data_IF_250908380298
#
_entry.id   IF_250908380298
#
_cell.length_a   1.000
_cell.length_b   1.000
_cell.length_c   1.000
_cell.angle_alpha   90.00
_cell.angle_beta   90.00
_cell.angle_gamma   90.00
#
_symmetry.space_group_name_H-M   'P 1'
#
loop_
_entity.id
_entity.type
_entity.pdbx_description
1 polymer ?
#
# COMPACT_ATOMS: atom_id res chain seq x y z
N UNK A 1 15.77 -45.54 50.06
CA UNK A 1 16.63 -44.99 51.32
C UNK A 1 16.70 -43.73 50.85
N UNK A 2 15.76 -42.28 50.81
CA UNK A 2 14.72 -42.13 51.50
C UNK A 2 13.64 -40.93 50.40
N UNK A 3 12.41 -41.25 50.64
CA UNK A 3 11.44 -40.29 50.84
C UNK A 3 10.91 -40.39 52.36
N UNK A 4 10.40 -38.96 52.21
CA UNK A 4 8.80 -38.60 52.07
C UNK A 4 8.60 -36.92 51.95
N UNK A 5 8.12 -36.69 51.55
CA UNK A 5 6.74 -35.50 51.96
C UNK A 5 6.91 -34.19 52.84
N UNK A 6 6.45 -33.10 52.19
CA UNK A 6 5.29 -32.80 51.81
C UNK A 6 5.07 -31.07 51.34
N UNK A 7 4.51 -30.38 50.64
CA UNK A 7 3.42 -29.62 50.97
C UNK A 7 2.47 -29.45 49.41
N UNK A 8 1.50 -29.23 49.19
CA UNK A 8 0.73 -28.85 48.45
C UNK A 8 0.31 -27.41 48.68
N UNK A 9 -0.44 -26.62 47.82
CA UNK A 9 -1.61 -26.43 46.95
C UNK A 9 -1.93 -25.54 45.71
N UNK A 10 -2.48 -25.69 45.43
CA UNK A 10 -3.58 -25.11 44.61
C UNK A 10 -3.28 -25.16 42.54
N UNK A 11 -4.20 -26.51 41.85
CA UNK A 11 -4.84 -26.02 40.68
C UNK A 11 -4.82 -24.88 40.39
N UNK A 12 -4.73 -24.24 38.89
CA UNK A 12 -6.07 -23.47 38.71
C UNK A 12 -7.28 -22.94 38.42
N UNK A 13 -8.02 -22.17 38.74
CA UNK A 13 -9.04 -21.91 39.24
C UNK A 13 -9.42 -21.15 37.74
N UNK A 14 -10.29 -21.33 36.80
CA UNK A 14 -9.77 -20.70 35.38
C UNK A 14 -11.70 -20.25 36.24
N UNK A 15 -12.67 -19.26 35.63
CA UNK A 15 -13.52 -18.66 35.73
C UNK A 15 -13.53 -17.48 36.87
N UNK A 16 -13.92 -16.47 36.37
CA UNK A 16 -14.65 -15.92 37.21
C UNK A 16 -14.52 -14.34 35.79
N UNK A 17 -15.36 -13.30 36.42
CA UNK A 17 -15.40 -12.06 35.59
C UNK A 17 -15.46 -11.73 34.40
N UNK A 18 -17.52 -12.12 34.28
CA UNK A 18 -18.25 -11.67 33.46
C UNK A 18 -19.22 -11.83 33.75
N UNK A 19 -19.59 -11.63 35.05
CA UNK A 19 -20.98 -11.62 35.68
C UNK A 19 -21.15 -10.02 35.10
N UNK A 20 -22.19 -9.92 33.84
CA UNK A 20 -22.82 -9.11 33.57
C UNK A 20 -24.13 -9.38 33.69
N UNK A 21 -24.51 -9.15 35.09
CA UNK A 21 -25.94 -8.66 36.14
C UNK A 21 -27.07 -8.37 35.09
N UNK A 22 -27.36 -9.21 34.32
CA UNK A 22 -28.99 -8.54 33.85
C UNK A 22 -30.04 -9.88 33.82
N UNK A 23 -30.08 -10.18 35.26
CA UNK A 23 -31.00 -11.19 35.47
C UNK A 23 -32.24 -10.99 35.87
N UNK A 24 -33.11 -11.04 34.90
CA UNK A 24 -34.87 -10.44 35.25
C UNK A 24 -35.25 -11.39 36.54
N UNK A 25 -35.71 -10.91 37.64
CA UNK A 25 -36.02 -11.40 38.75
C UNK A 25 -37.80 -12.12 38.43
N UNK A 26 -37.42 -12.61 38.12
CA UNK A 26 -38.75 -13.72 37.68
C UNK A 26 -39.81 -14.45 39.05
N UNK A 27 -40.37 -13.38 39.66
CA UNK A 27 -40.96 -13.85 41.32
C UNK A 27 -42.17 -15.31 40.24
N UNK A 28 -42.62 -15.99 41.82
CA UNK A 28 -43.51 -17.25 41.36
C UNK A 28 -44.31 -17.18 40.68
N UNK A 29 -45.13 -18.11 39.58
CA UNK A 29 -46.51 -18.26 38.97
C UNK A 29 -46.78 -17.24 38.21
N UNK A 30 -46.46 -17.51 36.78
CA UNK A 30 -47.25 -17.91 35.51
C UNK A 30 -47.14 -18.77 34.84
N UNK A 31 -47.60 -20.54 34.74
CA UNK A 31 -47.77 -21.28 33.61
C UNK A 31 -48.63 -20.97 32.43
N UNK A 32 -47.77 -19.82 31.84
CA UNK A 32 -48.04 -19.36 30.32
C UNK A 32 -47.77 -20.76 29.91
N UNK A 33 -48.63 -21.72 28.99
CA UNK A 33 -48.34 -22.46 28.43
C UNK A 33 -47.85 -21.73 26.98
N UNK A 34 -46.81 -21.19 26.47
CA UNK A 34 -46.48 -20.76 25.62
C UNK A 34 -45.85 -21.92 24.48
N UNK A 35 -46.97 -21.64 23.54
CA UNK A 35 -46.84 -22.59 22.30
C UNK A 35 -45.35 -23.09 21.95
N UNK A 36 -45.09 -24.16 21.91
CA UNK A 36 -43.47 -24.70 21.84
C UNK A 36 -42.95 -24.23 20.14
N UNK A 37 -44.18 -23.71 19.53
CA UNK A 37 -43.99 -22.78 18.38
C UNK A 37 -43.38 -21.24 18.42
N UNK A 38 -43.69 -20.99 19.54
CA UNK A 38 -43.15 -19.64 20.11
C UNK A 38 -41.79 -19.53 20.37
N UNK A 39 -40.96 -20.63 21.34
CA UNK A 39 -40.24 -20.98 21.59
C UNK A 39 -38.87 -21.17 20.65
N UNK A 40 -39.50 -22.32 19.49
CA UNK A 40 -38.59 -21.79 18.27
C UNK A 40 -38.57 -21.04 17.40
N UNK A 41 -39.48 -20.02 17.09
CA UNK A 41 -39.56 -19.21 16.96
C UNK A 41 -38.58 -17.53 17.36
N UNK A 42 -38.73 -17.76 18.70
CA UNK A 42 -37.46 -16.46 19.56
C UNK A 42 -35.86 -16.97 19.09
N UNK A 43 -35.53 -19.10 18.88
CA UNK A 43 -34.03 -19.54 18.94
C UNK A 43 -34.50 -18.90 17.86
N UNK A 44 -34.85 -19.34 16.43
CA UNK A 44 -34.63 -19.18 15.33
C UNK A 44 -34.44 -17.49 14.78
N UNK A 45 -34.94 -17.16 15.00
CA UNK A 45 -34.81 -15.54 15.37
C UNK A 45 -33.55 -15.14 16.28
N UNK A 46 -32.79 -15.84 17.02
CA UNK A 46 -31.81 -15.12 17.88
C UNK A 46 -30.59 -15.70 16.90
N UNK A 47 -30.67 -16.69 15.78
CA UNK A 47 -29.79 -17.48 15.14
C UNK A 47 -29.49 -16.54 13.70
N UNK A 48 -30.88 -16.57 13.19
CA UNK A 48 -31.07 -15.52 12.27
C UNK A 48 -30.37 -14.24 12.36
N UNK A 49 -30.37 -13.53 13.39
CA UNK A 49 -29.92 -11.96 13.51
C UNK A 49 -28.03 -12.36 14.60
N UNK A 50 -28.02 -13.53 14.62
CA UNK A 50 -26.57 -13.70 14.92
C UNK A 50 -25.72 -13.62 13.46
N UNK A 51 -26.40 -14.70 12.64
CA UNK A 51 -26.13 -14.68 11.35
C UNK A 51 -25.59 -13.39 10.61
N UNK A 52 -26.73 -12.27 10.53
CA UNK A 52 -27.07 -11.49 9.74
C UNK A 52 -25.63 -10.36 10.56
N UNK A 53 -25.52 -10.63 11.99
CA UNK A 53 -24.44 -9.54 12.28
C UNK A 53 -23.14 -9.97 11.88
N UNK A 54 -22.83 -11.21 12.01
CA UNK A 54 -21.69 -11.86 11.99
C UNK A 54 -21.24 -12.02 9.72
N UNK A 55 -22.36 -11.81 9.30
CA UNK A 55 -21.94 -11.45 8.01
C UNK A 55 -21.81 -10.34 7.62
N UNK A 56 -22.78 -8.72 8.57
CA UNK A 56 -22.53 -7.57 7.91
C UNK A 56 -21.05 -7.15 8.63
N UNK A 57 -20.50 -7.32 10.11
CA UNK A 57 -19.48 -7.45 10.48
C UNK A 57 -18.17 -7.48 9.24
N UNK A 58 -18.10 -8.81 8.71
CA UNK A 58 -17.01 -9.30 8.10
C UNK A 58 -17.46 -8.53 6.78
N UNK A 59 -18.53 -8.43 6.22
CA UNK A 59 -18.79 -7.51 4.88
C UNK A 59 -18.20 -6.08 4.97
N UNK A 60 -18.51 -5.50 6.07
CA UNK A 60 -18.44 -4.24 6.50
C UNK A 60 -16.89 -3.64 6.35
N UNK A 61 -15.89 -4.83 7.20
CA UNK A 61 -14.63 -4.84 7.43
C UNK A 61 -13.21 -4.92 5.66
N UNK A 62 -14.61 -6.02 5.13
CA UNK A 62 -13.88 -6.13 3.84
C UNK A 62 -14.11 -5.17 2.86
N UNK A 63 -15.76 -4.68 2.81
CA UNK A 63 -15.18 -3.02 2.04
C UNK A 63 -14.91 -2.70 2.21
N UNK A 64 -14.47 -1.84 3.48
CA UNK A 64 -13.31 -1.12 4.53
C UNK A 64 -11.94 -0.92 3.69
N UNK A 65 -11.68 -2.34 3.76
CA UNK A 65 -10.06 -2.40 3.44
C UNK A 65 -10.21 -2.37 1.97
N UNK A 66 -11.38 -2.90 1.00
CA UNK A 66 -10.97 -2.44 -0.15
C UNK A 66 -11.22 -1.04 -1.22
N UNK A 67 -11.91 -0.21 -0.08
CA UNK A 67 -11.91 1.18 -0.35
C UNK A 67 -10.82 2.10 -0.28
N UNK A 68 -10.07 2.30 1.24
CA UNK A 68 -8.92 2.17 1.65
C UNK A 68 -7.68 1.98 0.24
N UNK A 69 -7.92 0.30 -0.14
CA UNK A 69 -6.72 0.19 -0.77
C UNK A 69 -6.87 0.85 -2.46
N UNK A 70 -8.42 0.82 -2.72
CA UNK A 70 -8.61 1.63 -4.01
C UNK A 70 -8.26 3.10 -4.05
N UNK A 71 -8.56 3.51 -3.18
CA UNK A 71 -8.46 5.11 -3.13
C UNK A 71 -6.23 5.43 -3.29
N UNK A 72 -5.59 4.60 -2.09
CA UNK A 72 -4.51 3.99 -2.61
C UNK A 72 -3.45 3.99 -3.89
N UNK A 73 -4.47 3.14 -4.20
CA UNK A 73 -4.14 2.66 -6.20
C UNK A 73 -4.28 3.68 -7.24
N UNK A 74 -5.58 4.43 -7.03
CA UNK A 74 -6.18 5.32 -7.58
C UNK A 74 -4.67 6.35 -7.78
N UNK A 75 -4.45 7.04 -6.44
CA UNK A 75 -3.77 7.67 -6.72
C UNK A 75 -2.05 7.81 -6.83
N UNK A 76 -2.28 6.30 -6.55
CA UNK A 76 -0.90 5.79 -7.31
C UNK A 76 -0.27 5.84 -8.34
N UNK A 77 -1.33 5.71 -9.21
CA UNK A 77 -2.06 5.27 -10.60
C UNK A 77 -1.87 6.10 -11.31
N UNK A 78 -2.44 7.69 -10.59
CA UNK A 78 -2.68 8.73 -11.43
C UNK A 78 -1.57 9.42 -11.43
N UNK A 79 -0.55 9.18 -10.27
CA UNK A 79 1.30 9.75 -10.52
C UNK A 79 2.19 9.16 -11.06
N UNK A 80 1.91 7.94 -11.23
CA UNK A 80 2.57 6.41 -11.66
C UNK A 80 2.54 6.83 -13.08
N UNK A 81 1.11 6.62 -13.60
CA UNK A 81 0.83 6.97 -15.31
C UNK A 81 1.53 8.20 -16.08
N UNK A 82 1.66 9.52 -15.04
CA UNK A 82 1.74 10.42 -15.61
C UNK A 82 3.44 9.95 -15.55
N UNK A 83 4.51 9.49 -14.92
CA UNK A 83 5.50 9.73 -14.87
C UNK A 83 5.85 8.50 -15.51
N UNK A 84 5.10 7.62 -15.92
CA UNK A 84 5.58 6.51 -16.93
C UNK A 84 5.96 6.74 -18.08
N UNK A 85 4.52 7.81 -18.29
CA UNK A 85 4.14 8.06 -19.66
C UNK A 85 5.49 9.02 -20.33
N UNK A 86 5.78 10.31 -19.37
CA UNK A 86 7.04 11.14 -19.74
C UNK A 86 8.19 10.15 -20.00
N UNK A 87 8.56 9.76 -18.87
CA UNK A 87 10.06 8.66 -19.30
C UNK A 87 9.81 8.17 -20.28
N UNK A 88 8.51 7.26 -20.59
CA UNK A 88 9.00 5.96 -21.93
C UNK A 88 8.74 7.26 -23.32
N UNK A 89 8.48 8.53 -23.16
CA UNK A 89 8.40 9.59 -24.51
C UNK A 89 9.92 9.90 -24.70
N UNK A 90 10.42 10.20 -23.31
CA UNK A 90 11.81 10.70 -23.56
C UNK A 90 12.87 9.34 -23.99
N UNK A 91 12.62 8.36 -23.49
CA UNK A 91 13.05 6.89 -24.09
C UNK A 91 13.04 6.99 -25.00
N UNK A 92 11.75 6.99 -25.53
CA UNK A 92 11.22 6.85 -27.02
C UNK A 92 12.48 7.90 -28.41
N UNK A 93 12.31 9.09 -27.86
CA UNK A 93 12.50 10.66 -28.53
C UNK A 93 14.30 9.82 -28.22
N UNK A 94 15.33 9.67 -27.31
CA UNK A 94 16.62 9.38 -27.62
C UNK A 94 16.60 7.91 -28.21
N UNK A 95 16.10 7.39 -28.08
CA UNK A 95 16.20 6.25 -28.90
C UNK A 95 15.91 6.39 -30.55
N UNK A 96 14.87 7.60 -30.97
CA UNK A 96 14.89 8.02 -32.33
C UNK A 96 15.69 8.65 -32.29
N UNK A 97 16.51 9.76 -31.79
CA UNK A 97 18.09 10.36 -32.12
C UNK A 97 19.15 9.15 -32.48
N UNK A 98 18.97 8.17 -31.25
CA UNK A 98 20.21 7.28 -31.98
C UNK A 98 20.31 6.73 -32.91
N UNK A 99 19.03 6.30 -33.87
CA UNK A 99 18.24 5.16 -34.78
C UNK A 99 18.92 6.58 -36.20
N UNK A 100 18.42 7.76 -35.84
CA UNK A 100 18.73 9.06 -36.68
C UNK A 100 20.66 8.72 -37.16
N UNK A 101 21.14 9.15 -35.54
CA UNK A 101 22.61 9.04 -35.43
C UNK A 101 22.74 8.08 -36.59
N UNK A 102 22.72 6.68 -36.48
CA UNK A 102 23.42 5.47 -36.64
C UNK A 102 22.76 5.63 -38.28
N UNK A 103 22.14 5.86 -38.69
CA UNK A 103 21.69 6.22 -40.22
C UNK A 103 22.65 7.28 -40.79
N UNK A 104 22.88 8.34 -40.00
CA UNK A 104 23.51 9.10 -41.10
C UNK A 104 25.12 9.45 -41.13
N UNK A 105 25.62 8.11 -40.17
CA UNK A 105 26.95 7.64 -39.99
C UNK A 105 27.49 7.44 -41.15
N UNK A 106 28.68 8.17 -41.89
CA UNK A 106 29.63 7.73 -43.07
C UNK A 106 30.40 7.06 -42.17
N UNK A 107 31.22 6.03 -42.81
CA UNK A 107 32.00 4.70 -42.43
C UNK A 107 33.53 5.72 -41.77
N UNK A 108 33.96 7.04 -42.23
CA UNK A 108 35.23 7.21 -41.07
C UNK A 108 35.47 8.14 -40.34
N UNK A 109 34.37 8.68 -40.00
CA UNK A 109 33.99 9.39 -38.75
C UNK A 109 32.75 9.00 -37.53
N UNK A 110 33.21 8.65 -36.35
CA UNK A 110 32.88 8.76 -35.47
C UNK A 110 31.95 10.02 -34.69
N UNK A 111 30.53 9.79 -34.92
CA UNK A 111 29.70 10.93 -34.27
C UNK A 111 29.47 11.10 -32.65
N UNK A 112 30.79 11.88 -31.76
CA UNK A 112 30.18 11.98 -30.30
C UNK A 112 28.88 12.31 -29.91
N UNK A 113 28.62 12.70 -30.54
CA UNK A 113 26.73 12.35 -30.42
C UNK A 113 25.85 11.01 -30.40
N UNK A 114 26.37 9.90 -30.84
CA UNK A 114 25.97 8.72 -30.96
C UNK A 114 26.38 8.47 -29.25
N UNK A 115 27.78 8.72 -28.68
CA UNK A 115 27.74 7.77 -27.76
C UNK A 115 27.58 9.02 -26.31
N UNK A 116 26.95 9.91 -26.30
CA UNK A 116 26.17 10.91 -25.80
C UNK A 116 24.92 10.28 -25.66
N UNK A 117 24.12 10.01 -26.64
CA UNK A 117 22.73 9.40 -26.62
C UNK A 117 22.98 7.74 -25.87
N UNK A 118 24.18 7.05 -26.11
CA UNK A 118 23.48 5.66 -25.37
C UNK A 118 24.17 6.27 -24.20
N UNK A 119 24.70 6.72 -23.72
CA UNK A 119 24.91 7.11 -22.18
C UNK A 119 23.28 7.36 -21.37
N UNK A 120 23.30 8.86 -22.10
CA UNK A 120 21.55 9.35 -21.90
C UNK A 120 20.81 8.42 -22.12
N UNK A 121 20.21 6.79 -22.65
CA UNK A 121 19.60 5.77 -22.64
C UNK A 121 19.62 5.39 -21.49
N UNK A 122 21.46 4.95 -21.07
CA UNK A 122 22.01 3.87 -19.97
C UNK A 122 21.44 4.71 -18.86
N UNK A 123 21.11 5.85 -18.34
CA UNK A 123 20.86 6.98 -17.52
C UNK A 123 19.27 6.85 -17.55
N UNK A 124 18.82 6.97 -18.36
CA UNK A 124 16.88 6.83 -18.56
C UNK A 124 16.75 5.78 -18.18
N UNK A 125 17.32 4.27 -18.37
CA UNK A 125 17.04 3.09 -18.12
C UNK A 125 17.17 2.87 -16.30
N UNK A 126 18.49 3.92 -15.46
CA UNK A 126 18.22 3.57 -14.54
C UNK A 126 17.49 4.28 -13.67
N UNK A 127 16.70 5.71 -13.95
CA UNK A 127 15.66 6.35 -13.48
C UNK A 127 14.42 5.38 -13.72
N UNK A 128 14.18 5.52 -12.32
CA UNK A 128 13.04 4.64 -11.62
C UNK A 128 11.99 5.54 -10.81
N UNK A 129 10.69 5.80 -11.37
CA UNK A 129 10.26 7.27 -11.32
C UNK A 129 9.06 6.75 -10.16
N UNK A 130 9.23 5.84 -9.62
CA UNK A 130 7.73 4.92 -9.26
C UNK A 130 7.84 5.46 -7.01
N UNK A 131 9.37 4.96 -6.76
CA UNK A 131 9.49 5.08 -5.69
C UNK A 131 9.06 6.77 -4.62
N UNK A 132 9.84 7.66 -5.36
CA UNK A 132 9.27 8.93 -4.56
C UNK A 132 8.31 9.64 -4.13
N UNK A 133 6.67 8.83 -5.42
CA UNK A 133 5.35 9.89 -5.22
C UNK A 133 4.90 9.55 -3.88
N UNK A 134 5.12 8.13 -3.88
CA UNK A 134 4.07 6.93 -2.23
C UNK A 134 4.44 7.29 -1.62
N UNK A 135 6.30 8.01 -0.99
CA UNK A 135 6.68 7.78 0.13
C UNK A 135 6.08 9.04 0.63
N UNK A 136 6.46 10.33 0.04
CA UNK A 136 6.07 11.45 0.82
C UNK A 136 4.50 11.39 1.33
N UNK A 137 3.58 10.91 0.76
CA UNK A 137 2.51 10.79 1.38
C UNK A 137 2.07 9.80 2.79
N UNK A 138 3.06 8.85 2.92
CA UNK A 138 2.75 8.04 4.19
C UNK A 138 3.07 8.46 4.99
N UNK A 139 4.24 9.74 4.93
CA UNK A 139 4.46 10.55 6.17
C UNK A 139 3.78 11.24 6.78
N UNK A 140 2.44 12.16 5.60
CA UNK A 140 1.70 12.67 5.74
C UNK A 140 0.80 12.39 6.71
N UNK A 141 0.53 11.74 5.95
CA UNK A 141 -1.24 10.61 6.51
C UNK A 141 -0.77 9.84 8.17
N UNK A 142 0.28 10.12 8.86
CA UNK A 142 0.64 9.62 10.14
C UNK A 142 -0.10 10.40 11.02
N UNK A 143 0.13 11.44 11.04
CA UNK A 143 -0.50 12.97 12.29
C UNK A 143 -1.45 13.22 12.06
N UNK A 144 -2.47 12.42 11.25
CA UNK A 144 -3.90 12.91 11.05
C UNK A 144 -5.19 12.33 11.81
N UNK A 145 -5.26 11.08 12.78
CA UNK A 145 -6.22 10.54 12.63
C UNK A 145 -5.60 9.70 14.41
N UNK A 146 -6.22 10.13 15.81
CA UNK A 146 -5.29 9.36 16.61
C UNK A 146 -6.65 9.05 17.71
N UNK A 147 -7.50 8.67 16.91
CA UNK A 147 -9.00 7.53 17.46
C UNK A 147 -8.31 6.50 17.45
N UNK A 148 -8.39 5.56 16.37
CA UNK A 148 -8.37 4.14 16.42
C UNK A 148 -7.39 3.50 16.28
N UNK A 149 -6.91 3.04 17.76
CA UNK A 149 -5.40 2.17 17.84
C UNK A 149 -6.26 0.95 18.43
N UNK A 150 -6.55 0.01 17.19
CA UNK A 150 -6.45 -1.05 17.43
C UNK A 150 -5.33 -1.87 17.49
N UNK A 151 -5.43 -2.66 18.77
CA UNK A 151 -3.94 -3.48 19.29
C UNK A 151 -3.69 -4.76 18.59
N UNK A 152 -2.70 -4.81 17.99
CA UNK A 152 -2.11 -6.16 17.55
C UNK A 152 -1.84 -6.24 16.05
N UNK A 153 -0.58 -5.59 16.11
CA UNK A 153 0.15 -6.53 14.41
C UNK A 153 2.09 -5.83 14.73
N UNK A 154 2.52 -6.52 15.04
CA UNK A 154 3.48 -6.03 14.87
C UNK A 154 4.57 -5.39 14.37
N UNK A 155 4.34 -3.81 15.20
CA UNK A 155 5.35 -2.41 14.53
C UNK A 155 6.87 -2.50 14.60
N UNK A 156 7.21 -3.70 15.01
CA UNK A 156 8.90 -3.49 15.04
C UNK A 156 9.42 -4.11 13.89
N UNK A 157 9.19 -4.47 13.20
CA UNK A 157 9.84 -4.58 11.88
C UNK A 157 9.86 -3.62 10.44
N UNK A 158 8.80 -2.27 10.80
CA UNK A 158 8.60 -1.63 9.27
C UNK A 158 9.91 -0.99 9.62
N UNK A 159 10.29 0.01 10.64
CA UNK A 159 11.21 0.45 10.27
C UNK A 159 12.81 0.50 10.52
N UNK A 160 13.29 -0.69 10.32
CA UNK A 160 14.25 -1.15 9.77
C UNK A 160 14.45 -0.67 8.41
N UNK A 161 13.49 -0.55 7.70
CA UNK A 161 13.92 -0.53 6.19
C UNK A 161 13.99 1.11 5.60
N UNK A 162 13.27 1.95 6.42
CA UNK A 162 13.47 3.37 6.89
C UNK A 162 14.89 3.84 6.37
N UNK A 163 15.97 3.25 6.43
CA UNK A 163 17.25 3.77 6.77
C UNK A 163 18.16 3.90 5.26
N UNK A 164 17.67 3.32 4.24
CA UNK A 164 18.57 3.17 3.13
C UNK A 164 18.09 4.74 2.28
N UNK A 165 16.77 5.28 2.23
CA UNK A 165 16.08 6.16 1.19
C UNK A 165 16.80 7.15 1.46
N UNK A 166 18.43 7.62 1.19
CA UNK A 166 18.94 8.91 0.57
C UNK A 166 18.73 8.95 -1.16
N UNK A 167 18.24 8.31 -1.51
CA UNK A 167 17.72 8.57 -3.36
C UNK A 167 17.05 9.31 -3.71
N UNK A 168 16.06 9.74 -2.83
CA UNK A 168 14.32 10.37 -3.12
C UNK A 168 15.10 12.01 -3.95
N UNK A 169 16.57 12.40 -4.02
CA UNK A 169 16.46 13.74 -4.89
C UNK A 169 16.93 12.92 -6.01
N UNK A 170 17.85 11.73 -6.27
CA UNK A 170 18.30 11.66 -7.43
C UNK A 170 17.59 11.20 -8.59
N UNK A 171 16.68 10.97 -8.33
CA UNK A 171 15.64 10.02 -9.65
C UNK A 171 15.06 11.55 -10.00
N UNK A 172 14.72 12.20 -9.28
CA UNK A 172 14.04 13.55 -9.91
C UNK A 172 14.89 14.29 -10.65
N UNK A 173 16.36 14.48 -10.35
CA UNK A 173 17.37 15.38 -10.67
C UNK A 173 18.28 14.86 -12.04
N UNK A 174 17.72 13.59 -11.71
CA UNK A 174 18.24 12.82 -13.04
C UNK A 174 17.65 12.93 -14.62
N UNK A 175 16.05 12.93 -14.14
CA UNK A 175 14.95 12.82 -14.59
C UNK A 175 14.97 14.42 -15.57
N UNK A 176 15.11 15.47 -15.09
CA UNK A 176 15.02 16.88 -15.45
C UNK A 176 16.57 17.04 -16.40
N UNK A 177 17.67 16.76 -15.42
CA UNK A 177 19.01 16.30 -16.16
C UNK A 177 18.97 15.87 -17.66
N UNK A 178 18.22 14.61 -17.34
CA UNK A 178 18.30 13.61 -18.87
C UNK A 178 17.34 14.51 -19.79
N UNK A 179 16.60 15.37 -19.81
CA UNK A 179 15.52 16.24 -20.42
C UNK A 179 15.90 17.76 -21.08
N UNK A 180 16.69 18.08 -19.98
CA UNK A 180 18.00 18.90 -20.12
C UNK A 180 19.07 18.50 -22.01
N UNK A 181 19.79 17.46 -21.65
CA UNK A 181 20.56 16.55 -22.65
C UNK A 181 19.76 16.26 -23.59
N UNK A 182 18.71 15.59 -23.71
CA UNK A 182 18.07 15.54 -24.97
C UNK A 182 17.57 16.83 -25.56
N UNK A 183 17.78 17.81 -25.20
CA UNK A 183 17.04 19.31 -25.76
C UNK A 183 18.17 19.65 -26.40
N UNK A 184 19.24 19.90 -25.57
CA UNK A 184 20.45 20.12 -26.12
C UNK A 184 20.83 18.92 -27.42
N UNK A 185 20.94 17.66 -27.39
CA UNK A 185 21.19 17.17 -28.33
C UNK A 185 20.50 17.21 -29.83
N UNK A 186 18.86 17.63 -29.39
CA UNK A 186 17.75 17.46 -30.58
C UNK A 186 17.99 19.25 -31.29
N UNK A 187 18.71 20.48 -30.54
CA UNK A 187 19.40 21.34 -31.13
C UNK A 187 20.80 21.15 -31.65
N UNK A 188 21.85 20.09 -31.23
CA UNK A 188 22.78 19.49 -32.05
C UNK A 188 22.38 19.38 -33.53
N UNK A 189 21.69 18.16 -33.38
CA UNK A 189 21.15 17.85 -34.72
C UNK A 189 20.22 18.94 -35.84
N UNK A 190 20.06 20.12 -35.04
CA UNK A 190 18.77 20.77 -35.95
C UNK A 190 17.55 20.42 -36.25
N UNK A 191 16.60 19.60 -34.86
CA UNK A 191 15.44 19.55 -35.18
C UNK A 191 15.04 20.07 -33.87
N UNK A 192 15.18 21.33 -33.53
CA UNK A 192 14.11 22.56 -33.03
C UNK A 192 13.09 22.82 -33.57
N UNK A 193 11.78 22.24 -33.52
CA UNK A 193 10.46 23.02 -33.63
C UNK A 193 10.70 24.45 -31.80
N UNK A 194 10.31 25.16 -32.68
CA UNK A 194 9.93 26.39 -31.41
C UNK A 194 8.52 26.40 -30.85
N UNK A 195 8.15 26.08 -29.99
CA UNK A 195 6.81 25.86 -29.33
C UNK A 195 6.04 27.15 -29.46
N UNK A 196 4.98 27.08 -30.31
CA UNK A 196 3.88 28.28 -29.71
C UNK A 196 2.94 27.33 -28.52
#
# INVERSE_FOLDING_TARGET
MDSPSTTSPHEPVETEIWEDDDSPTLGPHVQSQGSSSGRLAAIEYGRMVETFHQAGYREGLSKGKLVRLQAGFDKGYGKGSQLGKELGILRGQASGILSFLLAQRSVDMEDPRINRVRNLISDLNRCDPLPECIQREVQDSKSQDPSLEDKGLDKQNINQRSAEMNTGTNGQVLFERCKQELDALLMSIGFYQADM
#
